data_IF_643536679214
#
_entry.id   IF_643536679214
#
_cell.length_a   1.000
_cell.length_b   1.000
_cell.length_c   1.000
_cell.angle_alpha   90.00
_cell.angle_beta   90.00
_cell.angle_gamma   90.00
#
_symmetry.space_group_name_H-M   'P 1'
#
loop_
_entity.id
_entity.type
_entity.pdbx_description
1 polymer ?
#
# COMPACT_ATOMS: atom_id res chain seq x y z
N UNK A 1 -5.29 -9.07 -3.52
CA UNK A 1 -4.57 -9.16 -4.81
C UNK A 1 -5.02 -8.19 -5.72
N UNK A 2 -6.65 -7.83 -5.48
CA UNK A 2 -7.51 -7.25 -6.58
C UNK A 2 -7.53 -5.76 -6.26
N UNK A 3 -7.40 -5.00 -5.22
CA UNK A 3 -7.75 -3.47 -5.28
C UNK A 3 -5.75 -2.99 -6.02
N UNK A 4 -4.73 -3.23 -6.38
CA UNK A 4 -3.67 -3.86 -6.85
C UNK A 4 -3.47 -3.53 -8.13
N UNK A 5 -4.52 -4.94 -8.61
CA UNK A 5 -4.43 -4.88 -10.36
C UNK A 5 -5.66 -3.75 -11.07
N UNK A 6 -6.46 -3.35 -10.03
CA UNK A 6 -7.88 -2.24 -10.55
C UNK A 6 -6.88 -0.81 -10.69
N UNK A 7 -5.86 -0.77 -9.37
CA UNK A 7 -4.80 0.59 -9.79
C UNK A 7 -4.00 0.81 -10.81
N UNK A 8 -3.14 -0.39 -11.23
CA UNK A 8 -2.63 -0.68 -12.44
C UNK A 8 -3.53 -0.56 -13.89
N UNK A 9 -4.68 -0.87 -14.05
CA UNK A 9 -5.49 -0.14 -15.10
C UNK A 9 -5.98 0.85 -14.83
N UNK A 10 -6.33 2.14 -13.65
CA UNK A 10 -7.03 3.16 -13.25
C UNK A 10 -5.76 4.39 -13.68
N UNK A 11 -4.76 3.59 -13.66
CA UNK A 11 -3.31 4.93 -13.83
C UNK A 11 -3.61 5.62 -15.14
N UNK A 12 -3.28 4.28 -16.26
CA UNK A 12 -3.44 4.42 -17.73
C UNK A 12 -4.51 4.89 -18.41
N UNK A 13 -5.40 4.71 -17.78
CA UNK A 13 -7.01 5.39 -17.76
C UNK A 13 -7.14 6.70 -17.19
N UNK A 14 -6.81 7.33 -16.20
CA UNK A 14 -6.96 8.84 -15.98
C UNK A 14 -5.79 9.22 -16.78
N UNK A 15 -4.61 8.77 -17.31
CA UNK A 15 -3.92 9.69 -17.86
C UNK A 15 -4.08 9.93 -19.73
N UNK A 16 -4.95 8.48 -20.16
CA UNK A 16 -5.93 8.62 -20.83
C UNK A 16 -6.53 10.19 -21.46
N UNK A 17 -7.60 9.69 -20.07
CA UNK A 17 -8.94 10.80 -20.24
C UNK A 17 -8.17 12.21 -20.13
N UNK A 18 -6.77 12.04 -19.04
CA UNK A 18 -6.47 13.24 -18.36
C UNK A 18 -5.92 14.27 -20.08
N UNK A 19 -4.79 13.63 -20.66
CA UNK A 19 -4.57 14.00 -22.19
C UNK A 19 -5.69 14.17 -23.32
N UNK A 20 -6.74 13.70 -22.91
CA UNK A 20 -7.73 14.17 -23.85
C UNK A 20 -8.64 15.12 -23.25
N UNK A 21 -9.03 15.51 -21.88
CA UNK A 21 -9.60 16.80 -21.12
C UNK A 21 -8.55 17.95 -21.60
N UNK A 22 -6.78 17.81 -22.61
CA UNK A 22 -6.05 18.68 -22.28
C UNK A 22 -5.91 19.20 -23.84
N UNK A 23 -6.70 18.71 -24.75
CA UNK A 23 -6.51 18.87 -26.60
C UNK A 23 -7.55 20.24 -26.88
N UNK A 24 -8.08 20.73 -25.97
CA UNK A 24 -8.66 21.56 -26.20
C UNK A 24 -7.97 22.79 -25.95
N UNK A 25 -8.39 23.83 -27.01
CA UNK A 25 -7.06 25.42 -27.19
C UNK A 25 -7.15 26.34 -26.42
N UNK A 26 -7.47 26.06 -25.56
CA UNK A 26 -7.25 27.22 -24.36
C UNK A 26 -7.41 26.04 -22.69
N UNK A 27 -7.02 24.96 -22.63
CA UNK A 27 -6.86 23.85 -21.52
C UNK A 27 -5.34 24.18 -21.34
N UNK A 28 -5.13 24.28 -19.69
CA UNK A 28 -3.75 24.26 -19.37
C UNK A 28 -3.62 22.82 -18.58
N UNK A 29 -2.14 22.75 -18.49
CA UNK A 29 -2.06 21.35 -18.05
C UNK A 29 -2.73 21.31 -16.70
N UNK A 30 -2.95 22.73 -15.74
CA UNK A 30 -4.25 22.38 -14.34
C UNK A 30 -5.45 21.51 -14.23
N UNK A 31 -5.82 21.60 -15.39
CA UNK A 31 -7.02 20.68 -16.33
C UNK A 31 -6.42 19.25 -16.31
N UNK A 32 -5.34 19.40 -16.55
CA UNK A 32 -4.60 17.66 -16.65
C UNK A 32 -5.24 17.30 -15.29
N UNK A 33 -4.25 17.76 -14.35
CA UNK A 33 -4.07 17.11 -13.14
C UNK A 33 -5.58 16.96 -12.48
N UNK A 34 -6.38 17.80 -12.55
CA UNK A 34 -7.84 18.28 -12.41
C UNK A 34 -8.39 17.24 -12.35
N UNK A 35 -8.41 16.55 -13.85
CA UNK A 35 -9.49 15.33 -14.30
C UNK A 35 -8.60 14.12 -13.35
N UNK A 36 -6.97 14.01 -13.54
CA UNK A 36 -6.19 13.25 -13.10
C UNK A 36 -6.46 12.52 -11.93
N UNK A 37 -6.46 13.86 -11.23
CA UNK A 37 -6.82 13.69 -9.38
C UNK A 37 -7.90 13.04 -8.73
N UNK A 38 -9.47 13.62 -10.25
CA UNK A 38 -10.84 13.32 -9.73
C UNK A 38 -11.29 11.68 -10.05
N UNK A 39 -10.26 11.42 -11.16
CA UNK A 39 -9.78 9.71 -11.39
C UNK A 39 -9.17 9.05 -10.33
N UNK A 40 -8.07 9.38 -10.00
CA UNK A 40 -7.53 8.40 -8.72
C UNK A 40 -8.19 8.58 -7.54
N UNK A 41 -8.79 9.54 -7.07
CA UNK A 41 -9.62 10.07 -5.80
C UNK A 41 -9.83 8.62 -5.15
N UNK A 42 -10.61 7.53 -5.64
CA UNK A 42 -11.33 6.20 -5.17
C UNK A 42 -10.09 5.26 -5.12
N UNK A 43 -8.90 4.88 -5.88
CA UNK A 43 -8.09 3.86 -5.98
C UNK A 43 -6.78 4.46 -5.11
N UNK A 44 -6.34 6.35 -5.00
CA UNK A 44 -5.78 6.00 -4.50
C UNK A 44 -5.73 6.06 -2.68
N UNK A 45 -6.71 6.14 -2.60
CA UNK A 45 -7.16 6.21 -0.67
C UNK A 45 -6.71 4.53 -0.76
N UNK A 46 -7.57 3.09 -1.35
CA UNK A 46 -7.30 2.19 -0.97
C UNK A 46 -6.17 1.60 -0.82
N UNK A 47 -5.55 2.02 -2.14
CA UNK A 47 -3.79 1.64 -1.96
C UNK A 47 -3.42 2.20 -0.63
N UNK A 48 -3.41 3.37 -0.40
CA UNK A 48 -2.37 3.61 0.90
C UNK A 48 -2.84 3.16 1.90
N UNK A 49 -4.69 2.74 2.37
CA UNK A 49 -4.95 1.92 3.76
C UNK A 49 -4.54 0.66 3.52
N UNK A 50 -4.48 -0.16 1.95
CA UNK A 50 -4.10 -1.26 2.35
C UNK A 50 -2.68 -1.93 2.71
N UNK A 51 -1.57 -0.44 1.35
CA UNK A 51 -0.53 -0.55 2.50
C UNK A 51 0.36 -0.10 3.49
N UNK A 52 -0.83 1.07 4.33
CA UNK A 52 -0.42 0.99 6.13
C UNK A 52 -0.84 -0.03 6.60
N UNK A 53 -1.49 -0.96 6.02
CA UNK A 53 -2.16 -2.06 6.31
C UNK A 53 -1.54 -3.08 6.68
N UNK A 54 -0.55 -3.24 5.52
CA UNK A 54 0.53 -3.98 5.31
C UNK A 54 1.29 -4.10 5.67
N UNK A 55 1.85 -3.38 6.27
CA UNK A 55 2.79 -1.80 7.19
C UNK A 55 3.14 -2.61 8.10
N UNK A 56 2.05 -2.12 8.84
CA UNK A 56 1.65 -2.81 10.35
C UNK A 56 1.36 -4.36 10.53
N UNK A 57 1.02 -4.91 10.16
CA UNK A 57 0.85 -6.61 9.94
C UNK A 57 2.17 -7.21 9.71
N UNK A 58 3.32 -6.14 8.99
CA UNK A 58 4.48 -6.66 8.89
C UNK A 58 5.36 -6.51 10.66
N UNK A 59 5.26 -5.17 10.68
CA UNK A 59 5.27 -5.65 12.33
C UNK A 59 4.99 -5.83 13.16
N UNK A 60 4.05 -6.65 13.24
CA UNK A 60 3.49 -7.83 14.28
C UNK A 60 3.84 -9.28 14.36
N UNK A 61 4.59 -9.56 12.78
CA UNK A 61 5.21 -10.79 12.39
C UNK A 61 6.61 -10.84 13.51
N UNK A 62 7.47 -9.33 12.89
CA UNK A 62 8.54 -9.39 13.46
C UNK A 62 8.62 -9.41 15.30
N UNK A 63 7.53 -8.74 15.17
CA UNK A 63 7.18 -8.91 17.28
C UNK A 63 6.56 -10.58 17.31
N UNK A 64 6.04 -11.09 17.00
CA UNK A 64 5.54 -12.55 17.06
C UNK A 64 6.55 -13.53 17.22
N UNK A 65 7.75 -13.43 15.64
CA UNK A 65 8.67 -14.10 15.86
C UNK A 65 9.98 -14.01 16.33
N UNK A 66 10.03 -12.88 17.21
CA UNK A 66 11.47 -12.65 17.85
C UNK A 66 10.81 -12.94 19.83
N UNK A 67 9.19 -12.39 20.03
CA UNK A 67 8.41 -13.50 20.70
C UNK A 67 8.82 -14.72 21.67
N UNK A 68 8.48 -15.25 20.34
CA UNK A 68 8.31 -16.57 20.24
C UNK A 68 9.70 -17.37 20.04
N UNK A 69 10.76 -16.86 19.55
CA UNK A 69 12.46 -17.30 19.72
C UNK A 69 12.67 -16.99 20.84
N UNK A 70 12.41 -15.79 21.91
CA UNK A 70 12.77 -15.68 23.30
C UNK A 70 12.09 -16.74 23.59
N UNK A 71 10.81 -16.68 23.83
CA UNK A 71 10.20 -17.98 24.46
C UNK A 71 10.67 -19.17 24.33
N UNK A 72 11.07 -19.56 23.53
CA UNK A 72 11.93 -21.06 22.75
C UNK A 72 13.22 -20.59 23.48
N UNK A 73 13.90 -19.63 23.19
CA UNK A 73 15.16 -19.54 24.54
C UNK A 73 14.84 -19.83 25.93
N UNK A 74 14.21 -18.98 26.03
CA UNK A 74 13.84 -19.52 27.99
C UNK A 74 13.17 -20.67 28.18
N UNK A 75 13.26 -21.42 27.72
CA UNK A 75 12.87 -22.75 27.53
C UNK A 75 13.86 -23.61 27.91
N UNK A 76 14.48 -23.31 26.56
CA UNK A 76 16.07 -24.42 27.06
C UNK A 76 16.88 -23.85 27.92
N UNK A 77 17.13 -22.12 28.09
CA UNK A 77 17.85 -21.88 29.33
C UNK A 77 17.46 -22.39 30.67
N UNK A 78 16.03 -22.71 30.63
CA UNK A 78 15.85 -22.97 32.58
C UNK A 78 15.58 -24.86 32.05
N UNK A 79 15.88 -25.35 31.01
CA UNK A 79 16.31 -26.91 31.00
C UNK A 79 17.85 -27.06 31.25
N UNK A 80 18.59 -26.48 30.51
CA UNK A 80 20.14 -26.02 31.22
C UNK A 80 20.59 -25.36 32.77
N UNK A 81 19.04 -25.36 33.34
CA UNK A 81 19.94 -24.76 35.11
C UNK A 81 19.41 -26.09 35.49
N UNK A 82 18.46 -27.02 35.22
CA UNK A 82 18.20 -28.38 35.82
C UNK A 82 18.53 -29.76 35.74
N UNK A 83 19.26 -29.38 34.81
CA UNK A 83 20.45 -30.32 34.14
C UNK A 83 21.49 -30.51 34.47
#
# INVERSE_FOLDING_TARGET
MISLGINILVIPLSFFIGGMATDSPGSTMHDFWKVFFFIQVIPFPLVLLSLVWWLIRRKKQKFMCSVFNANKLSVWAAYCIYY
#
